data_IF_740534302929
#
_entry.id   IF_740534302929
#
_cell.length_a   1.000
_cell.length_b   1.000
_cell.length_c   1.000
_cell.angle_alpha   90.00
_cell.angle_beta   90.00
_cell.angle_gamma   90.00
#
_symmetry.space_group_name_H-M   'P 1'
#
loop_
_entity.id
_entity.type
_entity.pdbx_description
1 polymer ?
#
# COMPACT_ATOMS: atom_id res chain seq x y z
N UNK A 1 -117.57 -23.15 -22.53
CA UNK A 1 -117.01 -22.02 -23.04
C UNK A 1 -116.14 -21.64 -21.99
N UNK A 2 -115.63 -20.69 -23.48
CA UNK A 2 -113.80 -19.66 -23.12
C UNK A 2 -113.10 -20.50 -22.97
N UNK A 3 -112.08 -20.11 -23.80
CA UNK A 3 -111.54 -19.28 -25.28
C UNK A 3 -110.34 -18.89 -24.60
N UNK A 4 -109.46 -19.10 -25.88
CA UNK A 4 -107.53 -18.43 -25.99
C UNK A 4 -107.80 -17.05 -25.27
N UNK A 5 -106.43 -17.09 -24.65
CA UNK A 5 -105.44 -15.93 -25.46
C UNK A 5 -103.53 -16.23 -24.97
N UNK A 6 -103.28 -17.25 -25.97
CA UNK A 6 -102.30 -16.07 -26.84
C UNK A 6 -100.97 -15.81 -26.58
N UNK A 7 -99.62 -15.92 -27.21
CA UNK A 7 -98.61 -15.92 -26.73
C UNK A 7 -98.22 -14.58 -27.31
N UNK A 8 -97.40 -13.41 -26.56
CA UNK A 8 -96.32 -13.17 -27.03
C UNK A 8 -95.63 -12.60 -25.48
N UNK A 9 -94.40 -11.89 -24.64
CA UNK A 9 -93.51 -11.78 -25.76
C UNK A 9 -92.01 -11.96 -25.13
N UNK A 10 -91.31 -12.55 -26.07
CA UNK A 10 -89.48 -12.89 -25.76
C UNK A 10 -88.73 -12.14 -26.51
N UNK A 11 -88.14 -10.49 -25.54
CA UNK A 11 -86.76 -10.43 -26.04
C UNK A 11 -86.62 -8.61 -25.12
N UNK A 12 -86.35 -8.78 -23.31
CA UNK A 12 -85.38 -8.03 -23.06
C UNK A 12 -84.62 -8.28 -22.56
N UNK A 13 -83.38 -8.54 -22.51
CA UNK A 13 -82.03 -9.33 -22.22
C UNK A 13 -81.05 -9.03 -22.09
N UNK A 14 -80.26 -8.73 -23.37
CA UNK A 14 -79.46 -8.82 -23.71
C UNK A 14 -78.21 -7.57 -24.55
N UNK A 15 -78.70 -6.39 -23.68
CA UNK A 15 -77.69 -5.18 -23.38
C UNK A 15 -76.88 -5.11 -22.00
N UNK A 16 -77.59 -5.59 -20.99
CA UNK A 16 -76.84 -5.29 -19.52
C UNK A 16 -76.23 -6.65 -19.02
N UNK A 17 -76.02 -7.34 -19.77
CA UNK A 17 -74.61 -8.62 -19.22
C UNK A 17 -73.29 -8.16 -20.16
N UNK A 18 -73.28 -7.01 -21.47
CA UNK A 18 -72.12 -7.05 -21.56
C UNK A 18 -71.40 -6.33 -21.36
N UNK A 19 -71.61 -4.88 -20.55
CA UNK A 19 -71.58 -3.74 -19.53
C UNK A 19 -70.30 -4.66 -18.94
N UNK A 20 -70.86 -5.22 -17.72
CA UNK A 20 -70.67 -6.38 -16.45
C UNK A 20 -69.03 -6.63 -16.68
N UNK A 21 -69.38 -7.13 -18.27
CA UNK A 21 -68.16 -8.21 -18.55
C UNK A 21 -66.81 -7.46 -18.76
N UNK A 22 -67.51 -5.94 -19.88
CA UNK A 22 -66.40 -5.36 -20.21
C UNK A 22 -65.44 -4.41 -18.37
N UNK A 23 -66.52 -4.05 -17.93
CA UNK A 23 -65.88 -3.38 -16.74
C UNK A 23 -65.07 -4.66 -15.93
N UNK A 24 -65.48 -5.56 -15.78
CA UNK A 24 -64.74 -7.23 -14.85
C UNK A 24 -63.46 -7.04 -15.91
N UNK A 25 -63.46 -7.05 -16.74
CA UNK A 25 -61.93 -7.09 -17.53
C UNK A 25 -61.38 -6.06 -17.83
N UNK A 26 -61.61 -4.97 -17.29
CA UNK A 26 -61.02 -3.14 -17.70
C UNK A 26 -60.45 -3.52 -16.13
N UNK A 27 -61.42 -3.96 -15.29
CA UNK A 27 -60.84 -4.12 -13.50
C UNK A 27 -59.15 -4.61 -13.82
N UNK A 28 -59.45 -5.68 -14.35
CA UNK A 28 -58.53 -6.75 -14.15
C UNK A 28 -56.96 -6.20 -15.16
N UNK A 29 -57.39 -5.71 -15.93
CA UNK A 29 -56.23 -5.33 -16.63
C UNK A 29 -55.62 -4.21 -16.34
N UNK A 30 -56.42 -3.08 -14.87
CA UNK A 30 -55.79 -1.95 -14.17
C UNK A 30 -55.14 -2.88 -12.96
N UNK A 31 -55.89 -4.44 -12.29
CA UNK A 31 -54.59 -5.23 -11.70
C UNK A 31 -53.84 -5.38 -11.95
N UNK A 32 -53.97 -6.17 -13.15
CA UNK A 32 -52.72 -6.68 -14.09
C UNK A 32 -51.24 -5.42 -13.81
N UNK A 33 -51.93 -4.47 -14.43
CA UNK A 33 -50.99 -3.00 -14.95
C UNK A 33 -50.59 -2.68 -13.77
N UNK A 34 -50.45 -2.57 -12.77
CA UNK A 34 -50.42 -1.99 -11.20
C UNK A 34 -49.66 -3.11 -10.67
N UNK A 35 -49.55 -4.48 -10.77
CA UNK A 35 -49.03 -5.69 -10.16
C UNK A 35 -47.97 -5.95 -11.29
N UNK A 36 -47.87 -5.44 -12.40
CA UNK A 36 -46.67 -5.89 -13.12
C UNK A 36 -45.60 -4.41 -12.95
N UNK A 37 -46.11 -3.37 -12.38
CA UNK A 37 -45.29 -2.23 -12.28
C UNK A 37 -44.83 -2.17 -10.92
N UNK A 38 -45.43 -2.48 -10.21
CA UNK A 38 -44.95 -3.14 -8.46
C UNK A 38 -43.85 -4.10 -8.61
N UNK A 39 -44.11 -5.15 -9.19
CA UNK A 39 -43.00 -6.42 -9.32
C UNK A 39 -41.56 -5.68 -10.26
N UNK A 40 -41.94 -4.46 -10.97
CA UNK A 40 -41.00 -3.91 -11.92
C UNK A 40 -39.97 -3.32 -10.73
N UNK A 41 -40.83 -2.11 -9.81
CA UNK A 41 -40.34 -1.99 -8.73
C UNK A 41 -39.50 -2.50 -7.94
N UNK A 42 -40.12 -3.67 -7.31
CA UNK A 42 -39.31 -4.78 -6.54
C UNK A 42 -38.26 -4.97 -7.03
N UNK A 43 -38.17 -5.56 -8.46
CA UNK A 43 -36.84 -6.02 -8.83
C UNK A 43 -35.78 -5.20 -8.96
N UNK A 44 -35.99 -3.93 -9.44
CA UNK A 44 -35.35 -2.77 -9.38
C UNK A 44 -34.95 -2.54 -7.47
N UNK A 45 -35.53 -2.60 -6.82
CA UNK A 45 -35.05 -2.31 -5.45
C UNK A 45 -34.31 -3.52 -4.90
N UNK A 46 -34.18 -5.14 -5.33
CA UNK A 46 -33.54 -5.82 -4.96
C UNK A 46 -32.15 -5.58 -5.48
N UNK A 47 -32.28 -5.23 -6.79
CA UNK A 47 -31.14 -4.99 -7.21
C UNK A 47 -29.96 -3.83 -6.72
N UNK A 48 -30.92 -2.90 -6.78
CA UNK A 48 -30.36 -1.79 -6.09
C UNK A 48 -29.68 -2.52 -4.54
N UNK A 49 -30.14 -3.33 -3.66
CA UNK A 49 -29.77 -3.30 -2.81
C UNK A 49 -28.77 -4.21 -3.08
N UNK A 50 -28.58 -5.37 -3.64
CA UNK A 50 -28.00 -5.91 -4.42
C UNK A 50 -26.62 -5.55 -4.35
N UNK A 51 -26.80 -4.26 -4.96
CA UNK A 51 -25.37 -3.28 -5.40
C UNK A 51 -24.84 -2.68 -4.21
N UNK A 52 -25.85 -2.37 -3.11
CA UNK A 52 -25.16 -1.65 -2.10
C UNK A 52 -25.01 -1.96 -1.18
N UNK A 53 -25.43 -4.00 -0.83
CA UNK A 53 -24.64 -4.86 0.25
C UNK A 53 -23.42 -5.38 -0.23
N UNK A 54 -23.08 -5.30 -1.59
CA UNK A 54 -21.32 -5.70 -2.59
C UNK A 54 -20.68 -4.90 -2.02
N UNK A 55 -21.02 -3.54 -2.23
CA UNK A 55 -19.99 -2.49 -1.93
C UNK A 55 -19.47 -2.08 -0.77
N UNK A 56 -20.24 -2.47 0.36
CA UNK A 56 -19.96 -2.54 1.47
C UNK A 56 -19.12 -3.79 1.71
N UNK A 57 -18.71 -4.71 1.67
CA UNK A 57 -18.00 -5.73 1.58
C UNK A 57 -16.62 -5.53 1.08
N UNK A 58 -16.72 -5.27 -0.14
CA UNK A 58 -15.37 -4.67 -1.21
C UNK A 58 -15.17 -3.81 -0.04
N UNK A 59 -15.64 -2.35 0.49
CA UNK A 59 -15.07 -1.58 0.85
C UNK A 59 -14.49 -1.78 2.59
N UNK A 60 -14.92 -2.66 3.09
CA UNK A 60 -14.38 -3.36 4.55
C UNK A 60 -13.18 -3.71 4.15
N UNK A 61 -13.05 -4.48 2.79
CA UNK A 61 -11.76 -5.30 2.70
C UNK A 61 -10.43 -4.35 2.72
N UNK A 62 -11.12 -3.35 1.66
CA UNK A 62 -10.29 -1.81 1.24
C UNK A 62 -9.52 -1.12 2.35
N UNK A 63 -10.49 -0.99 3.52
CA UNK A 63 -10.14 -0.62 5.08
C UNK A 63 -8.84 -0.80 5.57
N UNK A 64 -8.96 -2.12 5.71
CA UNK A 64 -7.72 -2.83 6.50
C UNK A 64 -5.90 -2.74 5.76
N UNK A 65 -6.64 -2.87 3.95
CA UNK A 65 -5.33 -2.85 3.22
C UNK A 65 -4.85 -1.20 3.03
N UNK A 66 -5.64 -0.41 3.40
CA UNK A 66 -5.31 1.13 3.47
C UNK A 66 -4.55 1.47 4.08
N UNK A 67 -5.03 1.06 5.35
CA UNK A 67 -4.29 0.96 6.82
C UNK A 67 -2.69 0.14 6.98
N UNK A 68 -2.82 -0.74 6.35
CA UNK A 68 -1.66 -1.98 5.87
C UNK A 68 -0.85 -0.99 4.94
N UNK A 69 -1.19 -0.45 4.11
CA UNK A 69 -0.26 0.22 3.31
C UNK A 69 0.17 1.17 3.86
N UNK A 70 -0.62 2.67 4.77
CA UNK A 70 -0.21 3.40 5.81
C UNK A 70 1.05 2.82 6.83
N UNK A 71 0.97 1.88 6.81
CA UNK A 71 2.01 0.76 8.03
C UNK A 71 3.32 0.33 7.35
N UNK A 72 3.01 0.02 6.18
CA UNK A 72 4.30 -0.11 5.43
C UNK A 72 4.89 0.74 4.84
N UNK A 73 4.39 2.04 4.51
CA UNK A 73 4.98 3.46 4.04
C UNK A 73 6.28 3.67 5.37
N UNK A 74 5.09 3.83 6.33
CA UNK A 74 6.47 4.82 7.42
C UNK A 74 7.67 3.60 7.72
N UNK A 75 6.83 2.29 7.63
CA UNK A 75 7.83 1.19 7.71
C UNK A 75 9.03 1.07 6.70
N UNK A 76 8.61 1.18 5.36
CA UNK A 76 9.95 1.48 4.78
C UNK A 76 10.79 3.39 4.64
N UNK A 77 10.00 4.05 5.30
CA UNK A 77 10.42 5.53 5.54
C UNK A 77 11.69 5.35 6.54
N UNK A 78 11.44 4.73 7.77
CA UNK A 78 12.44 4.21 8.44
C UNK A 78 13.45 3.60 8.20
N UNK A 79 13.30 2.06 7.30
CA UNK A 79 14.07 1.14 6.84
C UNK A 79 15.24 2.32 6.08
N UNK A 80 14.31 3.11 4.65
CA UNK A 80 15.42 3.94 4.08
C UNK A 80 16.40 5.36 4.96
N UNK A 81 15.61 5.43 6.30
CA UNK A 81 16.50 6.53 7.10
C UNK A 81 17.30 6.10 7.91
N UNK A 82 17.42 5.16 8.36
CA UNK A 82 17.99 4.21 8.99
C UNK A 82 19.28 3.47 7.83
N UNK A 83 19.66 3.14 6.69
CA UNK A 83 20.23 3.03 5.63
C UNK A 83 21.23 3.62 5.64
N UNK A 84 20.63 5.16 5.31
CA UNK A 84 21.09 6.56 5.14
C UNK A 84 21.88 6.56 6.16
N UNK A 85 21.60 6.69 7.50
CA UNK A 85 22.32 6.99 8.93
C UNK A 85 23.36 5.99 8.39
N UNK A 86 23.33 4.81 8.49
CA UNK A 86 24.82 4.00 8.50
C UNK A 86 25.56 3.94 7.25
N UNK A 87 25.05 4.37 5.73
CA UNK A 87 26.17 4.43 5.39
C UNK A 87 26.60 6.13 5.54
N UNK A 88 26.37 6.88 6.29
CA UNK A 88 27.03 8.05 6.47
C UNK A 88 27.88 7.67 7.81
N UNK A 89 27.68 7.02 8.72
CA UNK A 89 28.40 6.25 9.55
C UNK A 89 29.34 5.66 9.29
N UNK A 90 29.51 5.41 8.05
CA UNK A 90 30.49 4.17 7.44
C UNK A 90 31.35 5.22 6.85
N UNK A 91 30.90 5.85 6.07
CA UNK A 91 31.78 6.90 5.51
C UNK A 91 32.27 7.79 6.03
N UNK A 92 31.76 8.06 7.27
CA UNK A 92 32.44 9.17 7.93
C UNK A 92 33.80 8.61 8.90
N UNK A 93 33.34 7.49 9.31
CA UNK A 93 34.32 6.68 10.01
C UNK A 93 35.59 6.51 9.36
N UNK A 94 35.28 6.61 8.02
CA UNK A 94 36.19 5.85 7.08
C UNK A 94 37.43 6.96 6.57
N UNK A 95 36.43 8.56 6.24
CA UNK A 95 37.39 9.10 5.95
C UNK A 95 37.97 10.04 6.76
N UNK A 96 37.14 9.80 7.96
CA UNK A 96 38.33 10.93 9.33
C UNK A 96 38.80 10.00 9.49
N UNK A 97 39.35 8.53 9.97
CA UNK A 97 40.39 7.48 10.00
C UNK A 97 41.50 8.16 8.66
N UNK A 98 40.95 7.89 7.26
CA UNK A 98 41.81 8.17 6.54
C UNK A 98 42.97 9.50 6.30
N UNK A 99 41.89 10.60 6.94
CA UNK A 99 42.56 11.97 7.18
C UNK A 99 43.19 12.05 8.33
N UNK A 100 43.29 11.54 9.46
CA UNK A 100 44.02 11.03 10.24
C UNK A 100 45.36 10.03 10.35
N UNK A 101 45.52 9.35 9.83
CA UNK A 101 46.35 8.16 9.76
C UNK A 101 47.26 8.50 8.39
N UNK A 102 48.49 8.78 8.70
CA UNK A 102 49.86 8.67 8.48
C UNK A 102 50.03 7.40 7.23
N UNK A 103 49.93 6.36 7.54
CA UNK A 103 49.99 5.34 7.09
C UNK A 103 48.63 4.39 6.76
N UNK A 104 48.33 3.62 6.02
CA UNK A 104 47.80 2.39 6.20
C UNK A 104 47.50 1.45 7.17
N UNK A 105 48.40 1.51 7.77
CA UNK A 105 49.07 0.18 8.56
C UNK A 105 48.93 0.78 10.13
N UNK A 106 49.02 2.10 10.36
CA UNK A 106 48.83 2.93 11.66
C UNK A 106 47.41 2.95 12.28
N UNK A 107 46.74 2.98 11.24
CA UNK A 107 45.18 3.24 11.48
C UNK A 107 44.97 1.73 12.31
N UNK A 108 44.56 1.99 13.49
CA UNK A 108 44.03 0.90 14.31
C UNK A 108 42.49 0.54 13.73
N UNK A 109 41.94 -0.45 13.91
CA UNK A 109 40.69 -0.90 13.43
C UNK A 109 39.83 -0.93 14.54
N UNK A 110 40.28 -0.81 15.80
CA UNK A 110 39.49 -0.80 16.80
C UNK A 110 38.76 0.93 16.97
N UNK A 111 39.99 2.11 16.80
CA UNK A 111 39.14 3.36 17.08
C UNK A 111 38.68 3.17 15.49
N UNK A 112 38.57 2.85 14.69
CA UNK A 112 37.47 3.04 13.59
C UNK A 112 35.86 3.14 13.69
N UNK A 113 36.39 1.29 14.13
CA UNK A 113 34.80 0.93 15.22
C UNK A 113 34.01 1.60 15.88
N UNK A 114 34.81 2.34 17.01
CA UNK A 114 34.68 3.13 17.97
C UNK A 114 33.85 4.41 17.06
N UNK A 115 34.52 5.44 16.26
CA UNK A 115 33.97 6.02 15.88
C UNK A 115 32.81 5.74 15.23
N UNK A 116 32.49 4.25 14.59
CA UNK A 116 31.31 4.27 13.66
C UNK A 116 30.40 3.80 15.36
N UNK A 117 30.49 3.23 15.54
CA UNK A 117 29.58 2.75 17.09
C UNK A 117 28.96 4.30 18.13
N UNK A 118 30.28 5.28 18.10
CA UNK A 118 29.71 6.23 18.61
C UNK A 118 28.80 7.37 17.59
N UNK A 119 28.54 7.42 16.25
CA UNK A 119 27.88 7.28 15.16
C UNK A 119 26.11 7.11 15.33
N UNK A 120 26.03 5.75 15.62
CA UNK A 120 24.72 4.60 15.73
C UNK A 120 24.01 4.66 16.53
N UNK A 121 25.05 5.30 17.69
CA UNK A 121 23.98 5.13 19.06
C UNK A 121 22.88 6.56 19.05
N UNK A 122 22.16 6.34 19.42
CA UNK A 122 20.85 7.08 19.41
C UNK A 122 20.34 7.51 18.18
N UNK A 123 20.71 7.11 16.80
CA UNK A 123 19.89 7.21 15.74
C UNK A 123 19.70 6.53 14.69
N UNK A 124 19.93 4.75 15.31
CA UNK A 124 19.02 4.24 14.72
C UNK A 124 17.77 3.26 15.33
N UNK A 125 16.47 3.28 14.77
CA UNK A 125 15.22 3.34 15.49
C UNK A 125 14.69 1.54 15.22
N UNK A 126 14.75 1.28 13.71
CA UNK A 126 14.72 -0.02 13.22
C UNK A 126 16.05 -0.85 13.95
N UNK A 127 17.69 -0.46 12.71
CA UNK A 127 18.65 -1.30 13.18
C UNK A 127 19.38 -1.28 14.46
N UNK A 128 19.20 -2.42 14.96
CA UNK A 128 19.52 -2.39 16.68
C UNK A 128 20.71 -3.21 16.68
N UNK A 129 20.86 -4.81 16.25
CA UNK A 129 21.70 -5.38 15.59
C UNK A 129 22.86 -5.31 14.71
N UNK A 130 23.95 -4.09 14.31
CA UNK A 130 24.51 -3.36 13.70
C UNK A 130 25.93 -4.07 14.02
N UNK A 131 26.38 -4.79 13.33
CA UNK A 131 28.27 -5.40 13.62
C UNK A 131 29.03 -4.33 12.39
N UNK A 132 29.89 -3.72 12.73
CA UNK A 132 31.13 -2.95 11.71
C UNK A 132 32.15 -3.92 12.07
N UNK A 133 33.01 -4.59 10.71
CA UNK A 133 34.45 -5.18 10.32
C UNK A 133 34.86 -4.33 9.44
N UNK A 134 36.28 -3.93 9.76
CA UNK A 134 37.36 -3.35 9.33
C UNK A 134 38.43 -4.43 8.59
N UNK A 135 38.54 -4.28 6.80
CA UNK A 135 39.70 -5.03 6.38
C UNK A 135 40.38 -3.89 5.51
N UNK A 136 42.00 -4.64 5.87
CA UNK A 136 42.48 -3.70 5.09
C UNK A 136 43.19 -4.31 4.02
N UNK A 137 43.25 -3.57 2.76
CA UNK A 137 43.71 -4.47 1.42
C UNK A 137 44.65 -3.72 0.69
N UNK A 138 45.59 -3.48 0.62
CA UNK A 138 46.82 -3.18 -0.08
C UNK A 138 46.90 -1.29 -0.02
N UNK A 139 47.00 -0.89 0.99
CA UNK A 139 46.80 0.72 1.19
C UNK A 139 45.19 1.01 0.88
N UNK A 140 44.63 0.63 1.04
CA UNK A 140 42.86 0.70 1.26
C UNK A 140 42.38 0.00 2.15
N UNK A 141 41.37 1.50 3.01
CA UNK A 141 40.75 0.83 4.07
C UNK A 141 39.60 0.28 3.52
N UNK A 142 38.86 -0.60 4.60
CA UNK A 142 37.02 -1.13 3.66
C UNK A 142 36.75 -1.41 5.29
N UNK A 143 35.38 -0.77 5.05
CA UNK A 143 34.54 -0.77 6.30
C UNK A 143 32.93 -1.66 6.12
N UNK A 144 33.10 -2.78 6.75
CA UNK A 144 31.52 -3.61 5.78
C UNK A 144 30.83 -3.52 7.64
N UNK A 145 29.79 -2.66 7.17
CA UNK A 145 29.12 -2.43 8.26
C UNK A 145 27.60 -3.63 8.11
N UNK A 146 27.54 -4.63 8.76
CA UNK A 146 26.31 -5.47 8.55
C UNK A 146 24.92 -5.52 9.72
N UNK A 147 24.10 -5.20 9.38
CA UNK A 147 22.92 -5.11 10.03
C UNK A 147 21.70 -6.16 9.63
N UNK A 148 20.90 -6.60 10.75
CA UNK A 148 20.29 -7.80 10.82
C UNK A 148 18.34 -7.34 11.36
N UNK A 149 18.05 -7.91 11.00
CA UNK A 149 16.43 -7.02 11.98
C UNK A 149 15.42 -7.77 11.32
N UNK A 150 14.43 -8.93 11.66
CA UNK A 150 13.25 -8.47 11.17
C UNK A 150 13.57 -10.18 9.91
N UNK A 151 14.37 -10.19 9.81
CA UNK A 151 14.86 -11.17 8.40
C UNK A 151 14.95 -10.48 7.31
N UNK A 152 15.55 -9.17 7.31
CA UNK A 152 16.42 -8.52 6.93
C UNK A 152 17.65 -8.14 7.15
N UNK A 153 18.67 -8.30 5.84
CA UNK A 153 19.91 -7.97 6.24
C UNK A 153 20.31 -7.01 5.60
N UNK A 154 20.85 -5.87 5.69
CA UNK A 154 21.45 -4.89 5.13
C UNK A 154 23.01 -4.79 5.71
N UNK A 155 23.74 -4.83 4.78
CA UNK A 155 25.18 -4.81 4.17
C UNK A 155 25.41 -3.48 3.44
N UNK A 156 26.48 -2.84 4.04
CA UNK A 156 26.75 -1.37 3.45
C UNK A 156 28.54 -1.58 3.42
N UNK A 157 29.11 -1.76 2.14
CA UNK A 157 30.29 -1.92 2.51
C UNK A 157 30.85 -0.41 1.46
N UNK A 158 31.67 -0.34 1.82
CA UNK A 158 32.57 1.40 1.50
C UNK A 158 33.87 0.90 1.40
N UNK A 159 35.29 1.17 0.49
CA UNK A 159 36.46 1.22 0.79
C UNK A 159 37.13 2.38 0.26
N UNK A 160 38.25 3.23 0.92
CA UNK A 160 38.73 4.31 0.82
C UNK A 160 40.43 4.22 0.41
N UNK A 161 40.52 4.57 -0.04
CA UNK A 161 42.47 5.02 -0.44
C UNK A 161 42.92 5.72 0.21
N UNK A 162 43.77 5.30 1.51
CA UNK A 162 44.73 6.22 2.28
C UNK A 162 45.72 7.02 1.25
N UNK A 163 45.15 8.14 1.25
CA UNK A 163 45.92 9.50 -0.14
C UNK A 163 46.67 10.15 1.06
N UNK A 164 48.22 10.18 1.01
CA UNK A 164 49.27 10.71 1.28
C UNK A 164 49.32 12.52 0.84
N UNK A 165 47.82 12.91 1.53
CA UNK A 165 47.56 14.11 1.41
C UNK A 165 48.66 15.18 1.78
N UNK A 166 49.72 14.99 2.89
CA UNK A 166 50.60 16.08 3.79
C UNK A 166 52.38 15.95 2.35
N UNK A 167 52.18 14.52 2.17
CA UNK A 167 53.12 14.34 1.79
C UNK A 167 53.12 14.83 0.13
N UNK A 168 51.96 14.81 -0.48
CA UNK A 168 51.78 15.55 -1.82
C UNK A 168 52.17 16.83 -1.70
N UNK A 169 51.40 17.49 -0.86
CA UNK A 169 51.48 18.91 -0.68
C UNK A 169 52.46 19.19 -0.40
N UNK A 170 53.56 18.60 0.73
CA UNK A 170 54.63 18.98 0.57
C UNK A 170 55.77 19.15 -0.23
N UNK A 171 55.66 17.91 -1.17
CA UNK A 171 56.55 17.72 -2.96
C UNK A 171 56.07 18.42 -3.59
N UNK A 172 54.76 19.16 -3.74
CA UNK A 172 54.24 19.83 -5.00
C UNK A 172 55.55 20.63 -5.70
N UNK A 173 56.19 21.48 -4.29
CA UNK A 173 57.77 22.64 -5.13
C UNK A 173 58.45 22.02 -5.39
N UNK A 174 58.76 20.76 -5.20
CA UNK A 174 59.73 19.98 -5.94
C UNK A 174 59.54 19.00 -7.56
N UNK A 175 58.43 18.86 -7.37
CA UNK A 175 57.92 18.32 -8.58
C UNK A 175 57.33 19.10 -9.77
N UNK A 176 57.40 20.76 -9.35
CA UNK A 176 57.17 21.70 -10.46
C UNK A 176 58.40 22.35 -10.64
N UNK A 177 59.45 21.78 -10.47
CA UNK A 177 61.00 22.85 -10.88
C UNK A 177 61.61 21.75 -12.37
#
# INVERSE_FOLDING_TARGET
MGGSQMKAEAKIGTGRQKDKKGRQGERRRMDKGSEMTVGQTRRKAEKILWIKGGFTIEMSLLMPLLLFMGMQCVFLMFFFHDKNIVEGAVYEALASTVTRGKEAEDVKEGVILERFYERLQGKCLLLSDIRGSVKKEGGKVVLEATANKFGWKVIVRRKWQVLWQEDYIRRLPDILK
#
